data_IF_519768113042
#
_entry.id   IF_519768113042
#
_cell.length_a   1.000
_cell.length_b   1.000
_cell.length_c   1.000
_cell.angle_alpha   90.00
_cell.angle_beta   90.00
_cell.angle_gamma   90.00
#
_symmetry.space_group_name_H-M   'P 1'
#
loop_
_entity.id
_entity.type
_entity.pdbx_description
1 polymer ?
#
# COMPACT_ATOMS: atom_id res chain seq x y z
N UNK A 1 -12.73 -15.10 -3.95
CA UNK A 1 -11.80 -13.75 -3.54
C UNK A 1 -12.30 -12.48 -5.08
N UNK A 2 -12.36 -10.89 -4.74
CA UNK A 2 -12.76 -10.53 -5.70
C UNK A 2 -11.77 -10.27 -7.01
N UNK A 3 -11.98 -9.30 -8.17
CA UNK A 3 -11.16 -9.42 -9.24
C UNK A 3 -10.30 -8.36 -9.35
N UNK A 4 -10.77 -7.39 -8.44
CA UNK A 4 -10.20 -5.80 -8.56
C UNK A 4 -9.51 -5.75 -7.24
N UNK A 5 -8.00 -5.88 -7.34
CA UNK A 5 -7.26 -6.02 -5.86
C UNK A 5 -6.55 -4.18 -5.76
N UNK A 6 -6.37 -3.29 -4.57
CA UNK A 6 -5.53 -2.70 -4.48
C UNK A 6 -5.08 -3.33 -3.57
N UNK A 7 -3.23 -2.79 -3.58
CA UNK A 7 -2.25 -3.97 -2.93
C UNK A 7 -1.44 -2.60 -2.95
N UNK A 8 -1.19 -2.16 -1.45
CA UNK A 8 -0.09 -1.21 -1.14
C UNK A 8 1.05 -2.23 -0.31
N UNK A 9 2.39 -1.62 -0.84
CA UNK A 9 3.22 -1.90 -0.71
C UNK A 9 3.87 -0.91 0.58
N UNK A 10 4.17 -1.22 1.56
CA UNK A 10 5.21 -0.11 3.02
C UNK A 10 6.21 -0.02 2.53
N UNK A 11 6.76 0.98 3.12
CA UNK A 11 8.19 1.43 3.30
C UNK A 11 9.31 0.77 3.25
N UNK A 12 9.14 -0.05 4.68
CA UNK A 12 9.64 -1.26 4.69
C UNK A 12 9.96 -2.53 3.87
N UNK A 13 8.92 -2.53 3.41
CA UNK A 13 8.81 -3.90 2.46
C UNK A 13 9.84 -3.12 1.40
N UNK A 14 9.41 -1.78 0.86
CA UNK A 14 9.89 -1.50 -0.38
C UNK A 14 11.84 -1.05 -0.42
N UNK A 15 12.17 -0.93 0.93
CA UNK A 15 13.23 -0.22 1.38
C UNK A 15 13.34 -1.24 2.34
N UNK A 16 14.13 -2.64 2.45
CA UNK A 16 14.55 -3.09 3.45
C UNK A 16 15.68 -2.80 2.99
N UNK A 17 16.71 -1.92 4.72
CA UNK A 17 17.76 -1.90 5.22
C UNK A 17 18.55 -0.66 4.49
N UNK A 18 17.63 0.00 4.00
CA UNK A 18 17.48 1.46 3.35
C UNK A 18 18.25 1.41 1.91
N UNK A 19 17.62 0.31 1.65
CA UNK A 19 17.98 -0.09 0.15
C UNK A 19 16.22 -0.17 -0.77
N UNK A 20 16.74 -0.05 -1.78
CA UNK A 20 15.82 -0.80 -2.34
C UNK A 20 15.45 -2.15 -2.50
N UNK A 21 14.52 -2.58 -2.43
CA UNK A 21 14.00 -3.98 -2.12
C UNK A 21 13.96 -4.76 -3.82
N UNK A 22 14.62 -4.94 -5.05
CA UNK A 22 14.41 -5.76 -6.05
C UNK A 22 14.01 -7.09 -5.93
N UNK A 23 14.18 -7.69 -4.93
CA UNK A 23 13.77 -9.12 -5.16
C UNK A 23 12.23 -9.32 -4.89
N UNK A 24 11.56 -8.15 -4.02
CA UNK A 24 10.41 -7.98 -3.59
C UNK A 24 9.42 -7.58 -5.13
N UNK A 25 9.99 -6.74 -5.64
CA UNK A 25 9.44 -5.87 -6.56
C UNK A 25 9.53 -6.53 -7.81
N UNK A 26 10.55 -7.53 -8.24
CA UNK A 26 10.51 -8.77 -9.69
C UNK A 26 9.60 -9.50 -8.91
N UNK A 27 9.51 -10.36 -7.59
CA UNK A 27 8.50 -11.21 -7.28
C UNK A 27 6.83 -10.94 -7.77
N UNK A 28 6.66 -9.65 -7.46
CA UNK A 28 5.65 -9.24 -7.30
C UNK A 28 5.01 -8.76 -8.71
N UNK A 29 6.14 -8.53 -9.83
CA UNK A 29 6.32 -8.19 -11.15
C UNK A 29 5.51 -9.30 -11.87
N UNK A 30 6.17 -10.69 -11.81
CA UNK A 30 6.05 -11.68 -11.98
C UNK A 30 4.57 -11.70 -11.66
N UNK A 31 3.98 -11.78 -10.34
CA UNK A 31 2.70 -12.85 -10.19
C UNK A 31 1.32 -11.11 -10.77
N UNK A 32 1.69 -10.28 -10.20
CA UNK A 32 1.17 -9.46 -10.62
C UNK A 32 0.72 -9.66 -12.01
N UNK A 33 1.61 -9.56 -13.03
CA UNK A 33 1.29 -9.51 -14.56
C UNK A 33 0.75 -11.19 -14.78
N UNK A 34 1.40 -12.42 -14.32
CA UNK A 34 0.54 -13.87 -14.30
C UNK A 34 -0.87 -13.16 -14.35
N UNK A 35 -1.16 -13.04 -12.63
CA UNK A 35 -2.92 -12.62 -12.69
C UNK A 35 -3.46 -11.55 -13.49
N UNK A 36 -2.91 -10.29 -13.72
CA UNK A 36 -3.56 -9.86 -15.24
C UNK A 36 -3.63 -10.57 -16.50
N UNK A 37 -2.84 -11.45 -16.74
CA UNK A 37 -3.76 -12.18 -17.99
C UNK A 37 -4.33 -13.00 -17.25
N UNK A 38 -4.90 -13.53 -16.32
CA UNK A 38 -6.15 -14.40 -15.59
C UNK A 38 -7.40 -12.93 -15.53
N UNK A 39 -7.20 -11.65 -15.97
CA UNK A 39 -8.47 -11.09 -15.91
C UNK A 39 -8.46 -10.59 -14.72
N UNK A 40 -7.55 -10.80 -13.62
CA UNK A 40 -7.54 -9.62 -12.28
C UNK A 40 -7.05 -8.17 -12.98
N UNK A 41 -8.01 -7.36 -11.46
CA UNK A 41 -7.52 -6.08 -11.91
C UNK A 41 -6.71 -5.62 -10.79
N UNK A 42 -5.25 -4.78 -11.10
CA UNK A 42 -4.06 -4.68 -10.16
C UNK A 42 -3.83 -3.12 -10.02
N UNK A 43 -3.96 -2.75 -8.57
CA UNK A 43 -3.50 -1.60 -8.52
C UNK A 43 -2.32 -1.57 -7.38
N UNK A 44 -1.23 -0.96 -7.93
CA UNK A 44 -0.06 -0.54 -6.81
C UNK A 44 -0.38 0.14 -6.13
N UNK A 45 -0.38 0.48 -5.13
CA UNK A 45 0.30 1.38 -4.28
C UNK A 45 1.77 1.46 -3.40
N UNK A 46 2.33 2.23 -3.24
CA UNK A 46 4.01 2.13 -3.53
C UNK A 46 4.70 3.53 -2.58
N UNK A 47 5.30 2.96 -1.62
CA UNK A 47 6.27 3.94 -0.91
C UNK A 47 7.68 3.80 -1.53
N UNK A 48 8.90 4.62 -0.12
CA UNK A 48 9.82 4.20 -0.58
C UNK A 48 10.73 5.50 -1.92
N UNK A 49 10.04 6.54 -2.19
CA UNK A 49 10.60 7.62 -3.35
C UNK A 49 11.26 8.17 -1.88
N UNK A 50 10.98 8.84 -1.00
CA UNK A 50 11.98 9.77 -0.30
C UNK A 50 13.33 8.45 -0.11
N UNK A 51 13.20 7.50 0.42
CA UNK A 51 14.35 6.24 0.90
C UNK A 51 15.77 6.19 -0.29
N UNK A 52 14.90 5.98 -1.58
CA UNK A 52 15.50 6.21 -2.74
C UNK A 52 16.26 7.66 -3.21
N UNK A 53 15.74 8.56 -2.98
CA UNK A 53 15.90 10.18 -3.21
C UNK A 53 17.00 10.46 -2.02
N UNK A 54 17.18 9.79 -0.71
CA UNK A 54 18.52 9.76 0.13
C UNK A 54 19.27 9.18 -0.19
N UNK A 55 19.51 8.04 -0.80
CA UNK A 55 20.02 7.13 -1.52
C UNK A 55 21.33 7.83 -2.18
N UNK A 56 20.26 8.66 -3.78
CA UNK A 56 20.81 9.01 -4.82
C UNK A 56 21.51 9.82 -4.63
N UNK A 57 20.95 11.21 -3.85
CA UNK A 57 20.87 12.35 -3.21
C UNK A 57 22.66 11.97 -2.20
N UNK A 58 23.02 11.40 -1.38
CA UNK A 58 23.92 10.57 -0.79
C UNK A 58 23.59 11.73 0.75
N UNK A 59 22.51 11.73 0.98
CA UNK A 59 21.89 12.73 2.19
C UNK A 59 21.97 11.76 3.74
N UNK A 60 21.80 11.42 4.62
CA UNK A 60 21.54 11.60 5.91
C UNK A 60 20.13 11.06 6.12
N UNK A 61 19.47 9.82 6.66
CA UNK A 61 18.47 9.54 7.11
C UNK A 61 17.70 10.36 8.43
N UNK A 62 18.68 11.26 8.76
CA UNK A 62 17.82 12.58 10.15
C UNK A 62 17.97 13.81 9.77
N UNK A 63 17.26 14.16 9.89
CA UNK A 63 17.18 15.80 10.45
C UNK A 63 17.13 16.72 8.91
N UNK A 64 16.28 15.31 8.16
CA UNK A 64 16.07 16.57 6.68
C UNK A 64 14.95 17.00 6.83
N UNK A 65 14.95 18.60 6.15
CA UNK A 65 14.04 19.80 6.06
C UNK A 65 12.93 19.26 5.68
N UNK A 66 11.92 19.75 5.39
CA UNK A 66 10.72 19.70 4.47
C UNK A 66 11.39 19.42 3.17
N UNK A 67 11.71 20.22 2.81
CA UNK A 67 11.91 20.74 1.49
C UNK A 67 12.91 19.61 0.86
N UNK A 68 13.86 19.97 1.77
CA UNK A 68 15.08 18.56 1.53
C UNK A 68 14.40 17.23 1.11
N UNK A 69 13.32 16.50 1.92
CA UNK A 69 12.54 15.39 1.62
C UNK A 69 11.66 15.40 0.53
N UNK A 70 11.15 16.64 -0.14
CA UNK A 70 10.28 16.94 -1.09
C UNK A 70 11.50 16.85 -2.27
N UNK A 71 12.66 17.52 -1.98
CA UNK A 71 13.87 17.05 -3.16
C UNK A 71 14.00 15.43 -3.23
N UNK A 72 14.32 14.87 -2.46
CA UNK A 72 13.98 13.48 -2.16
C UNK A 72 13.32 12.55 -2.99
N UNK A 73 11.93 12.73 -2.61
CA UNK A 73 10.80 12.56 -2.49
C UNK A 73 11.10 12.86 -4.96
N UNK A 74 10.84 13.98 -5.03
CA UNK A 74 11.37 14.01 -6.78
C UNK A 74 11.82 13.39 -7.20
N UNK A 75 13.47 13.18 -6.91
CA UNK A 75 14.25 12.57 -7.19
C UNK A 75 14.11 10.71 -7.48
N UNK A 76 13.54 10.52 -6.28
CA UNK A 76 13.56 8.77 -5.90
C UNK A 76 11.93 8.05 -6.09
N UNK A 77 11.39 9.41 -6.85
CA UNK A 77 10.11 8.46 -7.51
C UNK A 77 10.44 8.56 -8.80
N UNK A 78 11.74 9.29 -9.51
CA UNK A 78 11.87 9.13 -10.78
C UNK A 78 12.53 7.62 -10.66
N UNK A 79 13.45 7.26 -9.34
CA UNK A 79 14.15 5.94 -9.25
C UNK A 79 13.38 4.66 -9.06
N UNK A 80 12.39 4.94 -8.68
CA UNK A 80 11.29 4.21 -7.89
C UNK A 80 10.62 3.74 -9.42
N UNK A 81 9.86 4.58 -10.12
CA UNK A 81 9.65 3.98 -11.32
C UNK A 81 10.19 3.36 -12.23
N UNK A 82 11.56 3.78 -12.58
CA UNK A 82 12.67 3.23 -13.69
C UNK A 82 12.72 1.58 -12.91
N UNK A 83 12.62 1.25 -11.36
CA UNK A 83 12.96 -0.18 -10.88
C UNK A 83 11.67 -0.93 -10.90
N UNK A 84 10.47 -0.05 -11.19
CA UNK A 84 9.32 -0.88 -11.72
C UNK A 84 9.09 -0.90 -13.15
N UNK A 85 9.45 -0.34 -13.71
CA UNK A 85 9.00 -0.48 -15.37
C UNK A 85 10.54 -1.71 -15.51
N UNK A 86 11.61 -1.99 -15.08
CA UNK A 86 12.92 -2.58 -15.03
C UNK A 86 12.14 -4.11 -14.67
N UNK A 87 11.28 -4.11 -13.97
CA UNK A 87 10.57 -5.19 -13.37
C UNK A 87 9.42 -5.80 -14.50
N UNK A 88 8.43 -4.90 -14.37
CA UNK A 88 7.61 -5.10 -15.17
C UNK A 88 7.70 -5.59 -16.44
N UNK A 89 8.63 -4.93 -17.40
CA UNK A 89 8.63 -4.61 -18.83
C UNK A 89 9.42 -6.19 -19.20
N UNK A 90 10.41 -7.17 -18.25
CA UNK A 90 10.45 -8.35 -18.34
C UNK A 90 9.13 -9.71 -18.72
N UNK A 91 8.22 -9.28 -18.53
CA UNK A 91 6.43 -9.99 -18.38
C UNK A 91 5.82 -8.93 -19.59
N UNK A 92 6.13 -8.05 -20.03
CA UNK A 92 5.62 -7.28 -21.44
C UNK A 92 4.30 -6.41 -21.20
N UNK A 93 4.21 -6.51 -19.49
CA UNK A 93 3.26 -5.73 -18.67
C UNK A 93 3.63 -4.25 -18.43
N UNK A 94 2.71 -3.68 -19.04
CA UNK A 94 2.80 -1.71 -18.64
C UNK A 94 2.35 -1.51 -17.70
N UNK A 95 2.91 -0.76 -17.20
CA UNK A 95 2.54 0.13 -15.96
C UNK A 95 2.03 1.50 -16.31
N UNK A 96 1.59 2.58 -15.30
CA UNK A 96 1.38 3.84 -15.69
C UNK A 96 1.32 4.27 -14.13
N UNK A 97 1.84 5.69 -14.13
CA UNK A 97 2.51 6.35 -12.82
C UNK A 97 1.23 7.29 -12.63
N UNK A 98 0.80 7.01 -11.14
CA UNK A 98 -0.33 8.79 -10.79
C UNK A 98 0.75 8.80 -9.42
N UNK A 99 0.47 10.13 -9.62
CA UNK A 99 0.77 10.85 -8.62
C UNK A 99 -0.78 11.68 -7.84
N UNK A 100 -0.76 11.09 -6.48
CA UNK A 100 -1.69 11.70 -5.72
C UNK A 100 -1.72 12.64 -4.22
N UNK A 101 -2.62 13.47 -4.23
CA UNK A 101 -2.89 13.97 -2.84
C UNK A 101 -3.71 14.30 -2.16
N UNK A 102 -3.70 14.35 -0.93
CA UNK A 102 -5.56 13.97 -0.43
C UNK A 102 -6.84 15.16 -1.20
N UNK A 103 -5.91 16.21 -1.53
CA UNK A 103 -6.78 17.11 -2.34
C UNK A 103 -7.69 16.70 -3.33
N UNK A 104 -7.33 15.69 -3.99
CA UNK A 104 -7.31 15.22 -5.11
C UNK A 104 -8.45 13.95 -5.24
N UNK A 105 -8.82 13.97 -3.77
CA UNK A 105 -10.44 13.11 -3.29
C UNK A 105 -11.22 14.31 -2.71
N UNK A 106 -10.68 15.62 -2.43
CA UNK A 106 -11.55 16.76 -1.89
C UNK A 106 -12.62 17.04 -3.18
N UNK A 107 -11.83 17.27 -4.47
CA UNK A 107 -11.94 18.05 -5.69
C UNK A 107 -13.12 16.79 -5.71
N UNK A 108 -14.76 17.44 -6.15
CA UNK A 108 -15.09 16.70 -6.79
C UNK A 108 -15.24 15.90 -8.77
N UNK A 109 -14.10 17.03 -9.12
CA UNK A 109 -13.57 17.32 -10.15
C UNK A 109 -12.43 16.22 -10.45
N UNK A 110 -11.43 16.02 -9.96
CA UNK A 110 -10.43 15.86 -9.85
C UNK A 110 -10.48 14.13 -9.35
N UNK A 111 -11.54 14.08 -8.86
CA UNK A 111 -12.06 12.47 -8.49
C UNK A 111 -11.95 11.88 -9.42
N UNK A 112 -13.38 12.34 -10.16
CA UNK A 112 -13.84 12.18 -11.08
C UNK A 112 -12.93 11.80 -12.50
N UNK A 113 -12.28 12.87 -13.01
CA UNK A 113 -10.96 11.92 -13.65
C UNK A 113 -10.03 11.01 -13.14
N UNK A 114 -9.51 11.06 -11.94
CA UNK A 114 -8.87 10.15 -11.66
C UNK A 114 -9.33 8.75 -11.80
N UNK A 115 -11.02 8.71 -11.76
CA UNK A 115 -11.64 7.57 -11.08
C UNK A 115 -11.83 6.81 -12.81
N UNK A 116 -12.29 7.84 -14.00
CA UNK A 116 -12.21 7.96 -15.09
C UNK A 116 -10.86 7.49 -16.07
N UNK A 117 -9.94 7.95 -15.31
CA UNK A 117 -8.44 7.45 -15.75
C UNK A 117 -7.93 5.90 -15.65
N UNK A 118 -8.12 5.46 -14.00
CA UNK A 118 -8.02 4.62 -13.71
C UNK A 118 -8.77 3.65 -14.14
N UNK A 119 -10.17 4.02 -14.54
CA UNK A 119 -10.99 2.35 -15.21
C UNK A 119 -10.44 2.50 -17.02
N UNK A 120 -9.98 3.55 -17.21
CA UNK A 120 -9.68 3.26 -18.37
C UNK A 120 -7.91 2.40 -18.79
N UNK A 121 -6.86 2.83 -17.99
CA UNK A 121 -5.65 1.82 -17.50
C UNK A 121 -6.20 0.44 -17.34
N UNK A 122 -6.98 0.38 -16.64
CA UNK A 122 -7.42 -0.84 -16.37
C UNK A 122 -8.02 -1.71 -17.52
N UNK A 123 -8.71 -1.08 -18.41
CA UNK A 123 -9.68 -1.78 -19.89
C UNK A 123 -8.61 -1.66 -20.45
N UNK A 124 -7.46 -1.49 -20.35
CA UNK A 124 -6.18 -1.18 -21.44
C UNK A 124 -5.25 -2.16 -21.11
N UNK A 125 -5.08 -2.98 -19.95
CA UNK A 125 -4.43 -3.93 -19.67
C UNK A 125 -3.44 -3.33 -18.69
N UNK A 126 -3.38 -2.12 -18.39
CA UNK A 126 -2.37 -1.80 -17.76
C UNK A 126 -2.32 -1.91 -16.14
N UNK A 127 -1.20 -1.72 -15.52
CA UNK A 127 -1.15 -1.83 -14.10
C UNK A 127 -0.58 -0.39 -13.60
N UNK A 128 -1.83 0.25 -12.78
CA UNK A 128 -1.29 1.81 -12.31
C UNK A 128 -0.46 1.30 -11.01
N UNK A 129 0.53 2.05 -10.80
CA UNK A 129 1.33 2.52 -9.66
C UNK A 129 1.24 3.98 -9.10
N UNK A 130 0.75 3.69 -8.06
CA UNK A 130 0.01 4.81 -7.31
C UNK A 130 1.21 5.31 -5.98
N UNK A 131 1.62 6.53 -5.76
CA UNK A 131 2.13 6.84 -4.43
C UNK A 131 1.70 8.33 -4.56
N UNK A 132 2.03 8.95 -3.14
CA UNK A 132 1.94 10.31 -2.54
C UNK A 132 2.53 11.15 -3.79
N UNK A 133 1.92 12.32 -4.06
CA UNK A 133 2.99 13.56 -4.34
C UNK A 133 3.74 13.82 -3.72
N UNK A 134 4.48 14.00 -2.84
CA UNK A 134 5.69 13.96 -1.81
C UNK A 134 6.00 15.01 -2.04
N UNK A 135 6.48 15.35 -3.13
CA UNK A 135 7.28 16.36 -3.91
C UNK A 135 6.30 17.60 -3.81
N UNK A 136 5.14 17.77 -3.60
CA UNK A 136 4.63 19.26 -3.60
C UNK A 136 3.73 19.19 -2.13
N UNK A 137 3.73 18.21 -1.18
CA UNK A 137 2.66 17.61 -0.37
C UNK A 137 3.24 18.66 0.75
N UNK A 138 2.84 19.76 1.31
CA UNK A 138 3.01 20.18 2.93
C UNK A 138 3.16 19.39 4.18
N UNK A 139 4.44 19.83 5.23
CA UNK A 139 3.90 19.36 6.39
C UNK A 139 2.71 19.14 6.89
N UNK A 140 1.78 20.16 6.63
CA UNK A 140 0.45 20.56 7.42
C UNK A 140 -0.53 19.33 6.86
N UNK A 141 -0.68 19.14 5.06
CA UNK A 141 -1.13 18.52 4.74
C UNK A 141 -0.79 16.52 5.24
N UNK A 142 1.17 16.73 5.42
CA UNK A 142 1.35 15.55 5.83
C UNK A 142 1.08 14.85 7.56
N UNK A 143 0.70 15.74 8.36
CA UNK A 143 0.66 15.62 9.47
C UNK A 143 -0.93 15.76 9.94
N UNK A 144 -2.04 16.74 9.25
CA UNK A 144 -3.33 16.99 10.06
C UNK A 144 -3.98 15.98 8.84
N UNK A 145 -3.74 15.94 7.70
CA UNK A 145 -4.17 15.42 6.56
C UNK A 145 -3.99 14.26 5.46
N UNK A 146 -2.83 13.87 6.17
CA UNK A 146 -1.59 13.29 4.72
C UNK A 146 -1.67 11.54 5.10
N UNK A 147 -1.32 11.23 4.14
CA UNK A 147 -1.06 9.85 4.07
C UNK A 147 0.51 9.32 4.53
N UNK A 148 0.82 9.49 5.93
CA UNK A 148 2.12 9.33 6.87
C UNK A 148 2.85 7.79 6.29
N UNK A 149 2.11 6.66 5.57
CA UNK A 149 2.24 5.31 5.24
C UNK A 149 1.85 5.10 4.13
N UNK A 150 0.95 6.07 3.22
CA UNK A 150 0.31 5.40 2.06
C UNK A 150 -0.75 4.55 2.50
N UNK A 151 -1.27 4.22 3.72
CA UNK A 151 -2.10 3.27 3.89
C UNK A 151 -3.75 3.96 3.74
N UNK A 152 -3.70 5.48 4.48
CA UNK A 152 -4.79 6.16 3.95
C UNK A 152 -5.07 6.10 2.85
N UNK A 153 -4.38 6.67 1.65
CA UNK A 153 -4.05 6.73 0.20
C UNK A 153 -4.68 5.55 -0.39
N UNK A 154 -4.07 3.93 -0.33
CA UNK A 154 -4.50 2.87 -0.63
C UNK A 154 -6.48 2.73 -0.04
N UNK A 155 -6.63 2.83 1.09
CA UNK A 155 -8.32 2.72 1.04
C UNK A 155 -9.13 3.96 0.19
N UNK A 156 -8.61 4.67 0.63
CA UNK A 156 -9.17 5.72 -0.99
C UNK A 156 -9.25 5.83 -2.08
N UNK A 157 -7.90 5.41 -2.54
CA UNK A 157 -7.95 4.31 -3.90
C UNK A 157 -8.92 3.51 -4.25
N UNK A 158 -8.90 2.17 -3.26
CA UNK A 158 -9.66 1.41 -3.30
C UNK A 158 -11.12 1.67 -2.95
N UNK A 159 -11.44 2.40 -1.99
CA UNK A 159 -13.38 2.94 -2.13
C UNK A 159 -13.37 3.37 -3.59
N UNK A 160 -13.11 4.42 -3.91
CA UNK A 160 -13.26 5.03 -5.20
C UNK A 160 -13.22 4.01 -6.35
N UNK A 161 -12.19 3.43 -6.44
CA UNK A 161 -12.08 2.25 -7.95
C UNK A 161 -13.08 1.11 -7.43
N UNK A 162 -13.54 1.18 -6.65
CA UNK A 162 -14.60 -0.09 -6.10
C UNK A 162 -13.56 -1.61 -6.05
N UNK A 163 -12.96 -1.13 -5.24
CA UNK A 163 -11.87 -2.53 -5.61
C UNK A 163 -12.53 -3.59 -4.66
N UNK A 164 -12.57 -4.81 -4.55
CA UNK A 164 -13.44 -5.87 -4.39
C UNK A 164 -11.88 -6.50 -2.90
N UNK A 165 -10.44 -6.13 -2.95
CA UNK A 165 -9.99 -6.04 -2.11
C UNK A 165 -9.16 -5.41 -1.86
N UNK A 166 -8.89 -4.52 -0.25
CA UNK A 166 -7.82 -3.90 -0.49
C UNK A 166 -6.24 -4.77 0.67
N UNK A 167 -5.19 -4.93 0.39
CA UNK A 167 -4.09 -5.63 0.53
C UNK A 167 -2.93 -4.81 1.03
N UNK A 168 -2.79 -4.79 2.45
CA UNK A 168 -2.07 -4.02 3.08
C UNK A 168 -0.92 -4.84 3.35
N UNK A 169 0.11 -4.42 2.47
CA UNK A 169 1.25 -5.49 2.81
C UNK A 169 2.81 -4.96 3.04
N UNK A 170 3.30 -4.84 4.40
CA UNK A 170 4.49 -4.59 5.45
C UNK A 170 5.38 -5.33 5.87
N UNK A 171 6.01 -5.21 6.40
CA UNK A 171 6.93 -5.88 7.64
C UNK A 171 6.20 -6.47 8.55
N UNK A 172 5.19 -6.62 8.42
CA UNK A 172 4.37 -7.22 9.85
C UNK A 172 3.49 -8.21 9.21
N UNK A 173 3.62 -9.38 9.98
CA UNK A 173 2.78 -10.32 9.46
C UNK A 173 1.71 -10.62 9.59
N UNK A 174 0.99 -9.88 9.45
CA UNK A 174 -0.57 -9.79 10.39
C UNK A 174 -0.98 -8.84 12.05
N UNK A 175 -1.97 -9.14 12.22
CA UNK A 175 -2.96 -8.41 13.95
C UNK A 175 -2.67 -9.96 14.70
N UNK A 176 -2.28 -9.15 15.86
CA UNK A 176 -1.79 -10.25 17.08
C UNK A 176 -2.88 -9.21 17.93
N UNK A 177 -2.90 -10.66 19.11
CA UNK A 177 -3.97 -9.88 19.71
C UNK A 177 -3.13 -9.31 21.26
N UNK A 178 -1.65 -9.49 21.10
CA UNK A 178 -0.60 -8.45 21.53
C UNK A 178 0.29 -8.26 21.18
N UNK A 179 1.63 -7.80 21.26
CA UNK A 179 2.37 -7.16 21.03
C UNK A 179 3.61 -8.40 20.92
N UNK A 180 3.66 -9.17 19.79
CA UNK A 180 4.72 -10.24 19.04
C UNK A 180 6.33 -10.00 19.65
N UNK A 181 6.79 -8.88 19.73
CA UNK A 181 7.81 -8.68 19.97
C UNK A 181 8.34 -8.26 21.45
N UNK A 182 6.53 -8.52 22.37
CA UNK A 182 6.54 -8.14 23.73
C UNK A 182 6.74 -9.47 24.53
N UNK A 183 5.49 -10.73 23.78
CA UNK A 183 4.98 -11.87 24.10
C UNK A 183 5.34 -12.77 23.05
N UNK A 184 6.60 -13.70 23.45
CA UNK A 184 6.92 -15.07 21.92
C UNK A 184 5.39 -15.63 21.70
N UNK A 185 4.30 -15.87 22.67
CA UNK A 185 3.49 -16.51 22.36
C UNK A 185 2.00 -15.86 21.92
N UNK A 186 1.82 -14.77 21.51
CA UNK A 186 0.99 -13.73 21.07
C UNK A 186 0.61 -14.60 19.99
N UNK A 187 -1.10 -15.09 19.46
CA UNK A 187 -1.48 -16.11 18.69
C UNK A 187 -1.39 -14.76 17.59
N UNK A 188 -1.75 -15.33 16.25
CA UNK A 188 -1.47 -14.21 15.43
C UNK A 188 -3.28 -14.20 14.85
N UNK A 189 -3.96 -12.94 14.96
CA UNK A 189 -5.51 -13.19 14.22
C UNK A 189 -5.18 -13.61 12.74
N UNK A 190 -6.25 -15.11 12.28
CA UNK A 190 -6.12 -15.02 11.06
C UNK A 190 -7.03 -14.47 10.40
N UNK A 191 -8.43 -14.41 11.30
CA UNK A 191 -9.16 -13.63 10.68
C UNK A 191 -10.42 -12.85 11.51
N UNK A 192 -11.11 -11.87 11.13
CA UNK A 192 -11.52 -10.78 11.81
C UNK A 192 -13.09 -10.67 10.74
N UNK A 193 -14.22 -11.92 11.18
CA UNK A 193 -15.50 -11.97 10.26
C UNK A 193 -16.30 -10.24 10.97
N UNK A 194 -16.33 -9.40 11.68
CA UNK A 194 -17.16 -8.34 11.79
C UNK A 194 -15.73 -7.22 12.33
N UNK A 195 -15.71 -6.46 10.82
CA UNK A 195 -14.80 -4.75 10.97
C UNK A 195 -14.64 -4.27 12.62
N UNK A 196 -15.96 -4.36 12.71
CA UNK A 196 -16.67 -3.74 14.33
C UNK A 196 -15.55 -3.97 15.65
N UNK A 197 -15.75 -5.38 15.29
CA UNK A 197 -14.42 -6.07 16.16
C UNK A 197 -13.00 -6.03 16.63
N UNK A 198 -12.51 -4.98 15.39
CA UNK A 198 -11.37 -5.49 15.41
C UNK A 198 -10.22 -4.10 16.62
N UNK A 199 -10.68 -3.54 16.60
CA UNK A 199 -10.13 -2.90 18.40
C UNK A 199 -9.97 -3.89 19.29
N UNK A 200 -11.41 -4.56 19.49
CA UNK A 200 -11.72 -5.32 20.71
C UNK A 200 -10.43 -6.76 20.81
N UNK A 201 -10.57 -7.07 19.36
CA UNK A 201 -9.48 -8.27 19.23
C UNK A 201 -8.11 -7.79 19.06
N UNK A 202 -7.47 -6.82 19.30
CA UNK A 202 -6.07 -6.68 18.86
C UNK A 202 -5.87 -6.13 20.37
N UNK A 203 -6.45 -5.59 21.27
CA UNK A 203 -6.58 -5.57 23.03
C UNK A 203 -5.89 -3.60 22.63
N UNK A 204 -6.43 -2.85 23.52
CA UNK A 204 -5.66 -0.95 23.30
C UNK A 204 -4.77 -0.79 23.72
N UNK A 205 -3.67 -1.93 24.35
CA UNK A 205 -2.35 -1.59 24.75
C UNK A 205 -1.17 -2.33 23.53
N UNK A 206 -1.73 -2.91 22.89
CA UNK A 206 -0.43 -3.72 22.11
C UNK A 206 -0.06 -2.66 20.81
N UNK A 207 -0.18 -2.10 20.41
CA UNK A 207 0.03 -0.87 19.01
C UNK A 207 0.17 0.74 19.62
N UNK A 208 0.27 0.95 21.07
CA UNK A 208 0.12 2.06 21.01
C UNK A 208 1.37 2.83 20.86
N UNK A 209 1.83 4.19 20.12
CA UNK A 209 2.93 4.52 19.49
C UNK A 209 3.43 3.99 18.38
N UNK A 210 2.74 2.76 17.83
CA UNK A 210 3.39 2.50 16.34
C UNK A 210 3.07 3.48 15.17
N UNK A 211 3.15 4.77 15.04
CA UNK A 211 2.30 4.97 13.96
C UNK A 211 1.92 4.45 12.88
N UNK A 212 2.79 3.59 12.15
CA UNK A 212 2.52 2.97 10.92
C UNK A 212 1.15 1.78 11.08
N UNK A 213 0.98 1.28 12.47
CA UNK A 213 0.06 0.07 12.58
C UNK A 213 -1.64 0.53 13.02
N UNK A 214 -1.31 1.75 13.80
CA UNK A 214 -2.40 2.25 13.40
C UNK A 214 -3.25 2.98 12.34
N UNK A 215 -2.48 3.62 10.90
CA UNK A 215 -3.07 3.79 10.01
C UNK A 215 -3.53 2.42 9.56
N UNK A 216 -3.00 1.15 9.47
CA UNK A 216 -3.43 0.03 8.64
C UNK A 216 -4.79 -0.12 9.55
N UNK A 217 -5.01 -0.22 10.93
CA UNK A 217 -6.16 -0.35 11.10
C UNK A 217 -7.60 0.70 10.93
N UNK A 218 -6.95 2.09 10.71
CA UNK A 218 -8.25 2.96 10.31
C UNK A 218 -8.28 2.53 8.78
N UNK A 219 -7.56 2.64 7.71
CA UNK A 219 -7.38 1.90 6.13
C UNK A 219 -8.18 0.99 6.09
N UNK A 220 -8.09 0.09 7.12
CA UNK A 220 -8.45 -1.40 6.79
C UNK A 220 -10.24 -1.01 7.42
N UNK A 221 -10.30 -0.23 8.61
CA UNK A 221 -11.95 0.15 8.69
C UNK A 221 -12.72 0.34 7.76
N UNK A 222 -11.85 1.44 7.54
CA UNK A 222 -12.73 2.47 6.41
C UNK A 222 -12.89 1.59 5.11
N UNK A 223 -12.34 1.01 4.71
CA UNK A 223 -12.21 0.17 3.58
C UNK A 223 -13.24 -1.32 4.06
N UNK A 224 -13.20 -1.78 5.37
CA UNK A 224 -14.49 -2.99 5.58
C UNK A 224 -15.49 -2.64 5.78
N UNK A 225 -15.40 -1.56 6.53
CA UNK A 225 -17.12 -0.43 6.49
C UNK A 225 -17.41 0.34 5.50
N UNK A 226 -16.97 -0.30 4.08
CA UNK A 226 -17.80 0.31 2.71
C UNK A 226 -17.84 -1.34 1.71
N UNK A 227 -17.58 -2.34 2.35
CA UNK A 227 -17.99 -3.86 2.19
C UNK A 227 -16.66 -4.19 1.48
N UNK A 228 -15.53 -3.75 1.18
CA UNK A 228 -14.46 -4.27 0.83
C UNK A 228 -13.33 -5.11 1.53
N UNK A 229 -13.33 -5.57 1.29
CA UNK A 229 -12.53 -6.92 2.01
C UNK A 229 -11.12 -6.31 2.07
N UNK A 230 -10.51 -6.91 3.07
CA UNK A 230 -9.35 -5.96 3.90
C UNK A 230 -7.59 -7.29 4.14
N UNK A 231 -6.89 -7.43 4.21
CA UNK A 231 -6.35 -8.50 4.00
C UNK A 231 -4.79 -7.75 4.68
N UNK A 232 -4.19 -7.68 6.14
CA UNK A 232 -3.14 -7.37 6.50
C UNK A 232 -2.27 -8.55 6.37
N UNK A 233 -0.88 -8.18 5.83
CA UNK A 233 -0.06 -8.95 5.62
C UNK A 233 1.96 -8.80 5.39
N UNK A 234 2.39 -9.52 5.79
CA UNK A 234 4.08 -9.41 5.13
C UNK A 234 3.87 -9.45 3.52
N UNK A 235 4.73 -8.21 3.43
CA UNK A 235 5.29 -8.58 2.21
C UNK A 235 6.48 -9.47 2.06
N UNK A 236 6.10 -10.48 1.19
CA UNK A 236 7.35 -11.29 0.85
C UNK A 236 7.06 -12.11 -0.86
N UNK A 237 8.22 -12.49 -1.25
CA UNK A 237 7.51 -13.29 -2.52
C UNK A 237 6.77 -14.58 -2.41
N UNK A 238 5.74 -14.64 -3.56
CA UNK A 238 4.38 -15.51 -3.56
C UNK A 238 3.45 -14.95 -2.91
N UNK A 239 3.63 -13.48 -1.49
CA UNK A 239 2.44 -13.90 -1.12
C UNK A 239 1.14 -13.33 -0.99
N UNK A 240 1.39 -12.10 -2.46
CA UNK A 240 -0.37 -11.79 -3.69
C UNK A 240 -0.85 -13.28 -4.07
N UNK A 241 0.23 -14.41 -4.61
CA UNK A 241 -0.50 -15.13 -5.29
C UNK A 241 -1.09 -16.01 -3.90
N UNK A 242 -0.67 -16.47 -3.34
CA UNK A 242 -1.72 -16.59 -2.00
C UNK A 242 -2.52 -16.05 -1.03
N UNK A 243 -2.77 -14.79 -1.47
CA UNK A 243 -3.93 -14.29 -1.36
C UNK A 243 -5.20 -14.16 -2.38
N UNK A 244 -4.33 -14.52 -3.59
CA UNK A 244 -5.39 -14.89 -4.53
C UNK A 244 -6.26 -15.96 -4.83
N UNK A 245 -5.17 -16.98 -4.13
CA UNK A 245 -5.36 -18.82 -4.30
C UNK A 245 -6.48 -18.95 -2.98
N UNK A 246 -6.88 -17.59 -2.22
CA UNK A 246 -7.23 -17.93 -0.90
C UNK A 246 -6.80 -18.60 0.45
N UNK A 247 -5.39 -18.34 0.19
CA UNK A 247 -4.34 -19.02 1.44
C UNK A 247 -4.30 -18.41 2.18
N UNK A 248 -3.81 -18.96 3.97
CA UNK A 248 -4.68 -17.97 4.76
C UNK A 248 -2.96 -16.46 4.97
N UNK A 249 -3.28 -16.12 4.27
CA UNK A 249 -2.06 -15.15 4.24
C UNK A 249 -2.34 -14.00 5.21
N UNK A 250 -1.63 -13.87 6.67
CA UNK A 250 -1.69 -12.29 6.89
C UNK A 250 -3.22 -12.69 8.53
N UNK A 251 -3.51 -11.63 8.03
CA UNK A 251 -4.85 -11.21 8.65
C UNK A 251 -6.07 -11.20 8.14
N UNK A 252 -7.25 -11.47 7.48
CA UNK A 252 -8.54 -11.51 6.13
C UNK A 252 -9.06 -10.46 7.65
N UNK A 253 -9.86 -9.50 7.36
CA UNK A 253 -10.80 -8.61 7.49
C UNK A 253 -12.05 -8.57 6.85
N UNK A 254 -13.11 -9.24 6.99
CA UNK A 254 -14.06 -8.95 6.01
C UNK A 254 -14.90 -7.92 6.18
N UNK A 255 -14.94 -7.27 5.10
CA UNK A 255 -15.95 -5.81 4.35
C UNK A 255 -17.49 -6.45 5.09
N UNK A 256 -18.15 -4.86 4.98
CA UNK A 256 -19.63 -4.87 5.60
C UNK A 256 -20.11 -5.34 4.49
N UNK A 257 -21.48 -6.28 4.30
CA UNK A 257 -22.36 -6.84 3.56
C UNK A 257 -24.04 -6.02 3.57
#
# INVERSE_FOLDING_TARGET
MGKRIVLKLGTNAVMKNNQFNKALVNGLAKTASEYRRKGFEIILITSGAIGLGIEKLRLGYNGLSLEEQQACAAVGQNALMHSYEQAFSRYNQTIAQLLLTQENFSSRQQLKNLNQTLQKLLKLGVIPIINENDSITTQELRTKKGFSDNDGLAALVALHSKADVLVLASDVDGLFAEDPKKNSKALKIHEIQDWKKLNAKIGSKSFRGKGGFQTKLEAAKKAASKGIDCIICKARNGFLEEIIEGKKCGTFIKGAR
#
